data_IF_109568814605
#
_entry.id   IF_109568814605
#
_cell.length_a   1.000
_cell.length_b   1.000
_cell.length_c   1.000
_cell.angle_alpha   90.00
_cell.angle_beta   90.00
_cell.angle_gamma   90.00
#
_symmetry.space_group_name_H-M   'P 1'
#
loop_
_entity.id
_entity.type
_entity.pdbx_description
1 polymer ?
#
# COMPACT_ATOMS: atom_id res chain seq x y z
N UNK A 1 37.37 -20.63 20.87
CA UNK A 1 36.50 -19.29 21.25
C UNK A 1 34.91 -19.56 20.08
N UNK A 2 34.31 -20.57 20.29
CA UNK A 2 33.00 -20.73 19.86
C UNK A 2 32.46 -19.05 19.56
N UNK A 3 31.67 -18.92 18.29
CA UNK A 3 30.96 -17.48 18.62
C UNK A 3 29.36 -17.86 18.78
N UNK A 4 28.95 -17.06 20.12
CA UNK A 4 27.85 -17.29 20.53
C UNK A 4 26.78 -17.19 19.54
N UNK A 5 25.76 -17.73 19.67
CA UNK A 5 24.34 -17.97 18.81
C UNK A 5 23.94 -16.31 18.78
N UNK A 6 23.86 -16.60 17.15
CA UNK A 6 23.09 -14.95 16.83
C UNK A 6 21.69 -14.96 17.71
N UNK A 7 21.75 -13.73 18.83
CA UNK A 7 20.42 -13.20 19.75
C UNK A 7 18.97 -12.80 18.64
N UNK A 8 18.60 -13.26 19.19
CA UNK A 8 17.15 -12.74 18.01
C UNK A 8 17.04 -11.03 17.93
N UNK A 9 18.17 -10.55 18.24
CA UNK A 9 18.28 -8.76 17.79
C UNK A 9 18.95 -8.51 16.68
N UNK A 10 20.12 -9.49 16.21
CA UNK A 10 20.68 -8.72 15.19
C UNK A 10 19.85 -8.39 13.37
N UNK A 11 19.60 -6.93 13.47
CA UNK A 11 19.00 -6.68 12.54
C UNK A 11 19.02 -7.63 11.09
N UNK A 12 20.56 -7.64 10.73
CA UNK A 12 20.86 -8.17 9.15
C UNK A 12 20.24 -9.52 9.31
N UNK A 13 20.44 -10.31 10.49
CA UNK A 13 19.77 -11.72 10.80
C UNK A 13 18.32 -11.72 10.56
N UNK A 14 17.71 -10.72 11.24
CA UNK A 14 16.22 -10.49 10.85
C UNK A 14 16.00 -10.49 9.44
N UNK A 15 16.62 -9.36 8.96
CA UNK A 15 16.18 -8.91 7.43
C UNK A 15 16.46 -10.02 6.21
N UNK A 16 17.69 -11.03 6.34
CA UNK A 16 17.94 -12.12 6.14
C UNK A 16 16.95 -13.14 6.10
N UNK A 17 16.27 -13.11 6.81
CA UNK A 17 15.30 -14.85 7.53
C UNK A 17 13.94 -13.99 6.64
N UNK A 18 13.29 -12.83 6.77
CA UNK A 18 12.63 -11.94 6.00
C UNK A 18 12.52 -12.95 4.78
N UNK A 19 13.61 -11.90 4.19
CA UNK A 19 13.84 -12.32 2.78
C UNK A 19 13.72 -13.96 2.47
N UNK A 20 13.86 -14.82 3.07
CA UNK A 20 13.86 -15.93 3.15
C UNK A 20 12.89 -16.41 2.93
N UNK A 21 11.62 -16.30 4.09
CA UNK A 21 10.61 -16.71 4.22
C UNK A 21 9.40 -16.30 3.68
N UNK A 22 9.26 -14.98 3.44
CA UNK A 22 8.36 -14.17 2.85
C UNK A 22 7.94 -14.47 1.32
N UNK A 23 9.51 -14.50 0.57
CA UNK A 23 8.67 -15.08 -0.64
C UNK A 23 7.66 -16.57 -0.92
N UNK A 24 8.33 -17.27 0.15
CA UNK A 24 8.33 -19.30 0.12
C UNK A 24 6.67 -19.20 0.32
N UNK A 25 5.61 -18.17 0.90
CA UNK A 25 4.52 -18.26 1.06
C UNK A 25 3.33 -17.90 0.07
N UNK A 26 2.54 -18.63 -0.25
CA UNK A 26 1.89 -18.14 -1.47
C UNK A 26 0.77 -17.52 -1.10
N UNK A 27 -0.02 -16.84 -0.12
CA UNK A 27 -0.64 -15.54 0.02
C UNK A 27 -0.30 -14.30 0.52
N UNK A 28 -0.85 -13.42 0.10
CA UNK A 28 0.18 -12.28 0.82
C UNK A 28 -0.53 -11.61 1.90
N UNK A 29 -2.00 -12.12 2.28
CA UNK A 29 -2.15 -11.99 3.77
C UNK A 29 -1.19 -12.77 4.92
N UNK A 30 -0.78 -13.79 4.64
CA UNK A 30 -0.28 -14.85 5.58
C UNK A 30 1.10 -13.58 6.10
N UNK A 31 1.98 -13.71 4.51
CA UNK A 31 3.03 -12.72 4.49
C UNK A 31 2.78 -11.58 4.98
N UNK A 32 1.99 -10.36 5.28
CA UNK A 32 1.82 -9.94 5.96
C UNK A 32 1.49 -9.61 7.40
N UNK A 33 0.81 -11.06 8.10
CA UNK A 33 0.87 -11.73 8.82
C UNK A 33 1.64 -11.92 9.97
N UNK A 34 2.90 -12.72 9.19
CA UNK A 34 4.19 -12.93 9.52
C UNK A 34 5.06 -12.17 9.71
N UNK A 35 5.14 -11.19 8.54
CA UNK A 35 6.26 -9.69 8.82
C UNK A 35 6.03 -9.11 9.80
N UNK A 36 4.28 -8.70 9.88
CA UNK A 36 3.64 -8.19 11.75
C UNK A 36 4.75 -8.55 12.40
N UNK A 37 4.18 -10.17 12.70
CA UNK A 37 4.32 -10.62 13.95
C UNK A 37 6.04 -10.64 14.66
N UNK A 38 7.20 -10.76 13.21
CA UNK A 38 8.34 -10.87 13.33
C UNK A 38 9.11 -9.53 13.68
N UNK A 39 8.61 -8.50 13.23
CA UNK A 39 8.53 -7.34 13.45
C UNK A 39 8.69 -6.91 14.35
N UNK A 40 7.25 -7.01 15.17
CA UNK A 40 6.56 -6.61 16.14
C UNK A 40 7.38 -7.07 17.52
N UNK A 41 7.81 -8.85 17.19
CA UNK A 41 8.23 -9.46 18.22
C UNK A 41 9.94 -9.03 18.31
N UNK A 42 10.54 -8.40 17.42
CA UNK A 42 11.65 -8.01 17.21
C UNK A 42 12.00 -6.42 17.90
N UNK A 43 10.95 -5.67 18.11
CA UNK A 43 11.24 -4.36 18.55
C UNK A 43 11.32 -2.97 17.48
N UNK A 44 10.82 -2.19 17.54
CA UNK A 44 11.45 -0.98 16.63
C UNK A 44 12.43 -0.65 16.47
N UNK A 45 13.59 -0.65 17.02
CA UNK A 45 15.04 -0.60 17.19
C UNK A 45 15.33 -1.41 15.84
N UNK A 46 15.29 -2.93 16.75
CA UNK A 46 15.97 -3.82 15.79
C UNK A 46 14.98 -3.92 14.20
N UNK A 47 14.25 -4.00 14.22
CA UNK A 47 12.87 -3.76 13.09
C UNK A 47 13.25 -2.99 12.34
N UNK A 48 13.50 -1.39 12.67
CA UNK A 48 13.68 -0.43 11.80
C UNK A 48 15.26 -0.46 11.02
N UNK A 49 15.95 -1.20 11.25
CA UNK A 49 17.33 -1.35 10.96
C UNK A 49 17.29 -2.27 9.52
N UNK A 50 16.81 -3.32 10.21
CA UNK A 50 16.26 -4.44 9.31
C UNK A 50 15.37 -4.51 8.16
N UNK A 51 14.37 -3.05 8.18
CA UNK A 51 13.75 -2.74 7.35
C UNK A 51 14.31 -1.99 6.42
N UNK A 52 15.45 -0.80 7.18
CA UNK A 52 16.50 -0.19 6.27
C UNK A 52 17.25 -0.65 5.15
N UNK A 53 17.36 -2.31 5.27
CA UNK A 53 18.15 -2.90 4.63
C UNK A 53 17.35 -3.13 3.53
N UNK A 54 16.32 -4.05 3.70
CA UNK A 54 15.26 -4.48 2.83
C UNK A 54 14.50 -3.29 1.99
N UNK A 55 14.59 -1.92 2.43
CA UNK A 55 13.93 -1.10 1.41
C UNK A 55 15.45 -1.08 0.54
N UNK A 56 16.42 -0.38 0.96
CA UNK A 56 17.81 -0.46 0.00
C UNK A 56 17.82 -1.56 -1.01
N UNK A 57 17.87 -2.62 -0.58
CA UNK A 57 17.67 -3.73 -1.62
C UNK A 57 16.42 -3.65 -2.56
N UNK A 58 15.32 -3.14 -2.15
CA UNK A 58 14.14 -3.00 -2.72
C UNK A 58 13.89 -2.01 -3.91
N UNK A 59 14.76 -0.43 -3.33
CA UNK A 59 15.08 0.01 -4.50
C UNK A 59 16.06 -0.36 -5.22
N UNK A 60 16.86 -1.16 -5.39
CA UNK A 60 17.71 -1.97 -6.15
C UNK A 60 17.59 -3.25 -6.76
N UNK A 61 15.83 -3.26 -7.00
CA UNK A 61 15.00 -4.34 -7.57
C UNK A 61 15.06 -5.67 -7.11
N UNK A 62 15.66 -6.15 -5.78
CA UNK A 62 15.84 -7.43 -5.46
C UNK A 62 14.18 -7.69 -4.93
N UNK A 63 14.20 -9.31 -5.77
CA UNK A 63 13.13 -9.71 -5.81
C UNK A 63 12.33 -9.83 -4.37
N UNK A 64 13.28 -10.83 -3.76
CA UNK A 64 13.18 -11.07 -2.47
C UNK A 64 12.56 -9.97 -1.04
N UNK A 65 13.37 -8.71 -1.52
CA UNK A 65 12.80 -7.71 -0.28
C UNK A 65 11.91 -6.65 -1.20
N UNK A 66 12.35 -6.88 -2.40
CA UNK A 66 10.66 -6.08 -3.28
C UNK A 66 8.97 -6.65 -1.99
N UNK A 67 9.15 -8.37 -2.05
CA UNK A 67 8.32 -8.92 -1.76
C UNK A 67 7.96 -9.04 -0.05
N UNK A 68 8.92 -8.58 0.55
CA UNK A 68 8.95 -7.73 2.24
C UNK A 68 8.40 -6.70 2.18
N UNK A 69 8.60 -5.87 1.13
CA UNK A 69 7.58 -4.41 1.18
C UNK A 69 6.71 -4.46 0.68
N UNK A 70 6.21 -5.20 -0.17
CA UNK A 70 4.99 -5.81 -0.29
C UNK A 70 3.91 -6.09 0.85
N UNK A 71 4.25 -7.42 1.15
CA UNK A 71 3.75 -7.74 2.37
C UNK A 71 3.50 -6.42 4.16
N UNK A 72 4.79 -5.19 3.66
CA UNK A 72 4.47 -4.63 4.77
C UNK A 72 3.66 -3.51 4.55
N UNK A 73 3.49 -2.75 2.81
CA UNK A 73 2.30 -2.38 2.43
C UNK A 73 0.64 -1.86 3.23
N UNK A 74 0.07 -3.40 3.61
CA UNK A 74 -1.26 -3.42 4.14
C UNK A 74 -1.20 -2.87 5.37
N UNK A 75 0.27 -3.05 6.11
CA UNK A 75 0.20 -2.60 7.42
C UNK A 75 0.39 -0.89 7.71
N UNK A 76 0.86 -0.17 6.17
CA UNK A 76 0.73 0.99 6.39
C UNK A 76 -0.34 1.87 6.24
N UNK A 77 -1.16 1.35 6.41
CA UNK A 77 -2.93 1.83 5.62
C UNK A 77 -3.90 1.44 6.59
N UNK A 78 -3.38 0.36 7.70
CA UNK A 78 -4.09 0.08 9.04
C UNK A 78 -3.79 0.53 10.07
N UNK A 79 -4.95 2.02 10.72
CA UNK A 79 -5.10 2.61 11.84
C UNK A 79 -4.57 1.62 12.94
N UNK A 80 -5.02 0.35 13.04
CA UNK A 80 -4.39 -0.52 14.27
C UNK A 80 -2.82 -0.85 14.55
N UNK A 81 -1.77 -0.18 13.68
CA UNK A 81 -0.30 -0.59 13.05
C UNK A 81 0.39 1.18 13.10
N UNK A 82 -0.75 2.03 13.64
CA UNK A 82 -0.29 3.57 13.23
C UNK A 82 0.90 3.86 14.38
N UNK A 83 0.86 2.96 16.03
CA UNK A 83 1.55 3.45 17.13
C UNK A 83 3.19 2.32 16.52
N UNK A 84 2.89 1.44 15.70
CA UNK A 84 4.41 0.72 15.88
C UNK A 84 5.27 1.27 14.82
N UNK A 85 4.10 1.59 13.30
CA UNK A 85 4.86 2.50 12.66
C UNK A 85 5.33 4.02 12.73
N UNK A 86 4.65 4.14 13.88
CA UNK A 86 5.42 5.78 13.88
C UNK A 86 6.91 5.81 15.54
N UNK A 87 6.87 4.79 15.78
CA UNK A 87 8.10 4.39 16.28
C UNK A 87 9.48 4.25 15.41
N UNK A 88 8.60 3.30 14.32
CA UNK A 88 9.82 2.97 13.27
C UNK A 88 9.81 4.05 12.54
N UNK A 89 9.32 4.88 12.32
CA UNK A 89 9.43 6.34 11.77
C UNK A 89 10.48 7.25 12.67
N UNK A 90 10.00 7.16 13.93
CA UNK A 90 11.24 7.93 14.90
C UNK A 90 12.81 7.33 15.22
N UNK A 91 13.14 5.81 15.30
CA UNK A 91 13.83 5.23 14.98
C UNK A 91 14.68 5.65 14.08
N UNK A 92 13.75 5.24 12.75
CA UNK A 92 14.50 5.64 11.42
C UNK A 92 15.03 7.35 11.30
N UNK A 93 14.53 8.41 11.86
CA UNK A 93 14.91 9.35 12.06
C UNK A 93 16.29 9.69 12.41
N UNK A 94 15.97 8.89 13.97
CA UNK A 94 17.16 9.38 15.16
C UNK A 94 18.26 8.79 14.34
N UNK A 95 18.01 7.61 14.08
CA UNK A 95 19.48 6.30 13.39
C UNK A 95 19.92 7.29 11.66
N UNK A 96 19.62 7.93 11.23
CA UNK A 96 19.61 8.67 9.97
C UNK A 96 19.12 6.73 8.90
N UNK A 97 18.40 6.30 8.96
CA UNK A 97 17.71 5.29 8.20
C UNK A 97 17.12 5.82 7.33
N UNK A 98 18.13 6.20 5.55
CA UNK A 98 17.09 6.56 4.70
C UNK A 98 16.57 5.89 3.85
N UNK A 99 16.54 4.79 3.61
CA UNK A 99 15.79 4.10 2.83
C UNK A 99 14.62 3.51 3.61
N UNK A 100 14.35 3.35 4.95
CA UNK A 100 13.44 3.38 5.51
C UNK A 100 12.80 4.71 5.96
N UNK A 101 13.61 6.04 5.63
CA UNK A 101 12.57 7.26 5.77
C UNK A 101 11.59 7.42 4.43
N UNK A 102 12.47 7.12 3.54
CA UNK A 102 11.77 7.24 2.66
C UNK A 102 10.79 6.50 1.91
N UNK A 103 10.63 5.20 2.64
CA UNK A 103 9.36 4.60 2.39
C UNK A 103 8.48 4.61 3.27
N UNK A 104 8.87 5.09 4.77
CA UNK A 104 8.04 5.67 5.69
C UNK A 104 7.61 7.16 5.56
N UNK A 105 7.99 7.80 4.58
CA UNK A 105 7.84 9.12 4.37
C UNK A 105 6.59 9.83 4.46
N UNK A 106 5.92 10.36 5.88
CA UNK A 106 4.80 10.97 5.69
C UNK A 106 4.57 12.78 6.05
N UNK A 107 3.89 12.99 5.10
CA UNK A 107 3.82 14.79 5.33
C UNK A 107 3.46 15.00 6.33
N UNK A 108 3.23 15.71 7.51
CA UNK A 108 2.83 15.91 8.83
C UNK A 108 1.30 16.52 8.36
N UNK A 109 0.26 15.82 7.59
CA UNK A 109 -1.24 15.54 7.34
C UNK A 109 -1.70 15.42 8.87
N UNK A 110 -1.82 16.16 9.57
CA UNK A 110 -2.64 16.32 10.19
C UNK A 110 -4.53 15.94 10.06
N UNK A 111 -4.76 15.05 9.40
CA UNK A 111 -5.86 14.87 8.73
C UNK A 111 -6.45 14.65 10.48
N UNK A 112 -6.97 15.54 11.18
CA UNK A 112 -7.93 15.60 12.20
C UNK A 112 -9.00 14.52 11.68
N UNK A 113 -9.19 13.59 12.00
CA UNK A 113 -10.66 12.39 11.57
C UNK A 113 -12.04 13.44 11.69
N UNK A 114 -12.20 13.74 10.06
CA UNK A 114 -13.24 14.76 9.92
C UNK A 114 -14.72 13.87 10.28
N UNK A 115 -15.13 15.09 11.41
CA UNK A 115 -16.50 13.96 11.39
C UNK A 115 -17.38 13.39 10.16
N UNK A 116 -17.47 12.30 10.61
CA UNK A 116 -18.24 11.76 9.08
C UNK A 116 -19.56 12.61 9.22
N UNK A 117 -20.14 13.10 8.16
CA UNK A 117 -21.26 14.23 8.02
C UNK A 117 -22.12 13.16 8.08
N UNK A 118 -23.00 14.23 8.74
CA UNK A 118 -24.60 13.64 8.46
C UNK A 118 -25.45 13.53 7.73
N UNK A 119 -24.83 13.53 6.02
CA UNK A 119 -25.07 12.73 4.73
C UNK A 119 -24.89 11.42 4.86
N UNK A 120 -23.19 11.00 5.35
CA UNK A 120 -22.87 9.66 5.04
C UNK A 120 -23.38 8.56 5.79
N UNK A 121 -25.07 9.15 6.29
CA UNK A 121 -25.63 8.47 7.22
C UNK A 121 -27.17 8.46 6.95
N UNK A 122 -27.36 9.18 5.93
CA UNK A 122 -28.84 9.48 5.49
C UNK A 122 -28.91 8.02 4.51
N UNK A 123 -29.57 8.23 4.40
CA UNK A 123 -29.92 6.66 3.18
C UNK A 123 -29.89 6.86 1.78
N UNK A 124 -29.01 6.17 1.59
CA UNK A 124 -28.63 6.07 0.22
C UNK A 124 -29.42 5.19 -1.14
N UNK A 125 -30.15 5.45 -1.99
CA UNK A 125 -30.87 4.32 -3.12
C UNK A 125 -29.95 4.09 -3.89
N UNK A 126 -29.94 3.05 -4.44
CA UNK A 126 -29.34 1.92 -5.08
C UNK A 126 -29.68 2.93 -6.86
N UNK A 127 -30.96 3.45 -7.13
CA UNK A 127 -31.47 3.99 -7.94
C UNK A 127 -32.17 4.92 -7.58
N UNK A 128 -32.04 6.08 -9.27
CA UNK A 128 -33.21 7.34 -8.97
C UNK A 128 -34.22 6.79 -8.68
N UNK A 129 -34.79 7.74 -7.44
CA UNK A 129 -35.82 7.60 -7.15
C UNK A 129 -36.48 5.96 -6.66
N UNK A 130 -35.41 5.07 -6.11
CA UNK A 130 -35.42 4.59 -5.40
C UNK A 130 -35.44 4.41 -3.47
N UNK A 131 -36.04 3.80 -2.82
CA UNK A 131 -35.81 3.28 -1.91
C UNK A 131 -34.36 3.84 -1.07
N UNK A 132 -34.56 5.05 -0.31
CA UNK A 132 -32.95 4.99 0.85
C UNK A 132 -32.53 3.95 1.73
N UNK A 133 -31.71 3.24 1.26
CA UNK A 133 -31.12 2.18 2.25
C UNK A 133 -30.16 2.63 2.93
N UNK A 134 -30.32 2.22 4.35
CA UNK A 134 -29.88 2.20 5.50
C UNK A 134 -27.93 1.53 5.28
N UNK A 135 -26.84 2.03 6.36
CA UNK A 135 -26.02 1.68 6.05
C UNK A 135 -25.45 -0.11 6.15
N UNK A 136 -26.55 -0.25 7.00
CA UNK A 136 -26.63 -1.79 7.69
C UNK A 136 -26.74 -2.68 6.22
N UNK A 137 -28.23 -2.27 5.92
CA UNK A 137 -28.58 -2.49 4.32
C UNK A 137 -27.17 -2.63 3.27
N UNK A 138 -27.06 -1.94 3.03
CA UNK A 138 -25.45 -1.69 2.32
C UNK A 138 -24.68 -2.39 2.56
N UNK A 139 -24.24 -2.66 3.83
CA UNK A 139 -23.18 -2.83 4.33
C UNK A 139 -23.56 -4.95 4.28
N UNK A 140 -24.86 -5.57 4.24
CA UNK A 140 -25.63 -6.90 3.68
C UNK A 140 -25.28 -6.91 2.45
N UNK A 141 -25.60 -5.69 1.78
CA UNK A 141 -25.89 -6.17 -0.04
C UNK A 141 -24.35 -6.40 -0.67
N UNK A 142 -23.31 -5.64 -0.14
CA UNK A 142 -22.14 -5.92 -0.66
C UNK A 142 -21.15 -6.72 -0.38
N UNK A 143 -21.69 -8.40 0.88
CA UNK A 143 -21.24 -9.27 1.22
C UNK A 143 -22.08 -9.96 -0.17
N UNK A 144 -23.11 -9.69 -0.73
CA UNK A 144 -24.21 -10.76 -1.21
C UNK A 144 -23.88 -10.82 -2.59
N UNK A 145 -23.78 -12.37 -3.64
CA UNK A 145 -22.65 -12.37 -4.63
C UNK A 145 -23.66 -12.15 -5.90
N UNK A 146 -24.34 -10.68 -5.73
CA UNK A 146 -24.79 -9.92 -7.15
C UNK A 146 -24.50 -8.81 -7.66
N UNK A 147 -23.49 -9.11 -9.24
CA UNK A 147 -23.33 -8.17 -9.90
C UNK A 147 -23.61 -6.27 -9.89
N UNK A 148 -24.95 -6.54 -10.21
CA UNK A 148 -26.07 -5.80 -10.80
C UNK A 148 -25.87 -4.79 -9.09
N UNK A 149 -25.61 -5.21 -8.24
CA UNK A 149 -25.69 -5.02 -6.74
C UNK A 149 -24.26 -4.53 -6.15
N UNK A 150 -23.53 -4.93 -6.59
CA UNK A 150 -22.39 -4.74 -6.20
C UNK A 150 -21.61 -3.05 -7.69
N UNK A 151 -21.75 -3.32 -8.65
CA UNK A 151 -21.66 -2.37 -9.75
C UNK A 151 -22.17 -0.80 -8.96
N UNK A 152 -23.86 -0.64 -8.14
CA UNK A 152 -24.38 0.45 -7.66
C UNK A 152 -23.22 1.12 -6.01
N UNK A 153 -22.68 -0.27 -5.35
CA UNK A 153 -22.33 -0.15 -4.30
C UNK A 153 -20.91 0.54 -4.32
N UNK A 154 -20.08 0.59 -5.48
CA UNK A 154 -18.49 0.82 -5.75
C UNK A 154 -18.65 2.15 -5.49
N UNK A 155 -19.31 3.07 -6.19
CA UNK A 155 -18.98 4.51 -5.33
C UNK A 155 -19.65 4.85 -4.03
N UNK A 156 -19.83 4.03 -3.59
CA UNK A 156 -20.41 3.98 -1.74
C UNK A 156 -19.89 4.85 -1.13
N UNK A 157 -20.08 5.89 -0.25
CA UNK A 157 -19.52 7.05 0.41
C UNK A 157 -18.60 6.47 1.85
N UNK A 158 -19.35 5.55 1.85
CA UNK A 158 -18.84 4.64 3.20
C UNK A 158 -17.88 3.69 3.62
N UNK A 159 -16.60 3.59 3.87
CA UNK A 159 -15.35 2.87 4.05
C UNK A 159 -15.77 1.36 4.55
N UNK A 160 -17.00 1.08 5.66
CA UNK A 160 -17.12 0.05 5.72
C UNK A 160 -18.23 -1.28 4.78
N UNK A 161 -18.71 -0.11 3.77
CA UNK A 161 -19.67 -0.72 3.08
C UNK A 161 -18.32 -1.03 1.36
N UNK A 162 -17.49 -0.51 0.74
CA UNK A 162 -15.89 -0.29 0.43
C UNK A 162 -15.30 -1.84 1.25
N UNK A 163 -14.76 -2.22 2.51
CA UNK A 163 -14.50 -2.66 2.89
C UNK A 163 -14.85 -4.40 3.05
N UNK A 164 -16.34 -4.28 2.75
CA UNK A 164 -17.16 -5.72 2.43
C UNK A 164 -16.80 -5.88 0.90
N UNK A 165 -17.07 -4.93 -0.02
CA UNK A 165 -17.02 -5.59 -1.47
C UNK A 165 -15.83 -5.71 -1.77
N UNK A 166 -14.48 -5.02 -1.33
CA UNK A 166 -12.84 -5.32 -1.25
C UNK A 166 -12.69 -7.39 -0.76
N UNK A 167 -13.90 -7.59 0.04
CA UNK A 167 -13.99 -8.79 0.56
C UNK A 167 -14.91 -9.83 -0.49
N UNK A 168 -15.63 -9.55 -0.86
CA UNK A 168 -16.25 -10.01 -1.97
C UNK A 168 -15.57 -10.82 -3.02
N UNK A 169 -15.81 -12.37 -3.05
CA UNK A 169 -15.47 -13.13 -3.88
C UNK A 169 -16.18 -12.55 -5.47
N UNK A 170 -16.94 -12.28 -5.99
CA UNK A 170 -17.41 -11.65 -7.35
C UNK A 170 -16.96 -9.83 -7.11
N UNK A 171 -16.25 -9.66 -7.06
CA UNK A 171 -15.76 -8.39 -7.13
C UNK A 171 -14.16 -8.68 -7.89
N UNK A 172 -13.86 -7.72 -9.22
CA UNK A 172 -13.20 -8.33 -9.95
C UNK A 172 -12.34 -6.90 -9.85
N UNK A 173 -11.02 -7.52 -10.70
CA UNK A 173 -10.04 -6.12 -10.58
C UNK A 173 -10.68 -4.46 -11.10
N UNK A 174 -11.30 -4.84 -12.65
CA UNK A 174 -11.64 -3.29 -13.05
C UNK A 174 -12.80 -3.14 -11.87
N UNK A 175 -13.52 -3.41 -10.94
CA UNK A 175 -14.13 -2.45 -10.45
C UNK A 175 -13.40 -1.84 -9.23
N UNK A 176 -12.26 -2.69 -8.55
CA UNK A 176 -11.24 -2.04 -7.88
C UNK A 176 -10.45 -0.93 -8.48
N UNK A 177 -9.98 -0.85 -9.58
CA UNK A 177 -9.55 0.14 -10.42
C UNK A 177 -10.11 1.43 -10.34
N UNK A 178 -12.06 1.41 -10.84
CA UNK A 178 -12.53 2.40 -10.64
C UNK A 178 -13.19 3.07 -9.29
N UNK A 179 -13.03 2.49 -7.82
CA UNK A 179 -12.88 2.53 -6.65
C UNK A 179 -11.29 3.20 -6.70
N UNK A 180 -10.26 2.79 -6.48
CA UNK A 180 -9.16 3.36 -6.83
C UNK A 180 -9.12 4.78 -7.57
N UNK A 181 -9.44 4.57 -8.73
CA UNK A 181 -9.54 6.12 -9.51
C UNK A 181 -10.28 6.95 -9.27
N UNK A 182 -11.24 6.87 -8.54
CA UNK A 182 -12.42 7.79 -8.28
C UNK A 182 -11.91 9.06 -7.91
N UNK A 183 -12.85 10.07 -8.18
CA UNK A 183 -12.24 11.44 -8.10
C UNK A 183 -13.37 12.40 -7.29
N UNK A 184 -13.45 13.06 -6.34
CA UNK A 184 -12.78 12.74 -5.17
C UNK A 184 -12.44 11.86 -4.25
N UNK A 185 -11.45 11.51 -4.19
CA UNK A 185 -10.90 10.14 -3.28
C UNK A 185 -11.30 10.76 -1.90
N UNK A 186 -12.27 10.18 -0.91
CA UNK A 186 -11.85 10.09 0.13
C UNK A 186 -10.74 9.56 1.31
N UNK A 187 -9.85 9.80 1.65
CA UNK A 187 -8.91 9.12 3.20
C UNK A 187 -9.46 7.84 2.99
N UNK A 188 -10.39 7.82 4.30
CA UNK A 188 -10.76 6.45 4.51
C UNK A 188 -11.08 5.29 3.52
N UNK A 189 -11.18 5.68 2.38
CA UNK A 189 -11.51 4.78 0.97
C UNK A 189 -10.42 4.30 0.61
N UNK A 190 -9.48 5.60 0.41
CA UNK A 190 -8.18 5.17 0.44
C UNK A 190 -7.43 4.50 0.81
N UNK A 191 -7.58 3.99 2.68
CA UNK A 191 -7.27 3.11 3.43
C UNK A 191 -7.66 1.93 3.39
N UNK A 192 -8.86 1.98 3.02
CA UNK A 192 -9.68 0.38 2.38
C UNK A 192 -9.05 -0.11 1.67
N UNK A 193 -8.61 0.24 0.70
CA UNK A 193 -8.05 -0.13 -0.77
C UNK A 193 -6.64 -0.29 -0.04
N UNK A 194 -5.78 0.40 0.26
CA UNK A 194 -4.68 0.16 0.79
C UNK A 194 -4.34 -1.49 1.44
N UNK A 195 -4.96 -1.08 2.23
CA UNK A 195 -5.50 -2.61 3.35
C UNK A 195 -5.82 -3.81 2.54
N UNK A 196 -5.80 -3.49 1.45
CA UNK A 196 -6.36 -5.05 1.09
C UNK A 196 -5.05 -5.61 0.04
N UNK A 197 -4.49 -6.26 0.93
CA UNK A 197 -3.23 -7.30 0.38
C UNK A 197 -3.98 -7.60 -1.38
N UNK A 198 -4.82 -8.52 -1.20
CA UNK A 198 -5.69 -9.07 -2.63
C UNK A 198 -5.35 -8.15 -3.63
N UNK A 199 -5.67 -6.85 -3.39
CA UNK A 199 -6.31 -6.54 -4.52
C UNK A 199 -4.99 -5.18 -4.37
N UNK A 200 -3.92 -4.93 -3.37
CA UNK A 200 -3.06 -4.11 -3.91
C UNK A 200 -1.56 -4.85 -4.36
N UNK A 201 -1.31 -5.98 -5.05
CA UNK A 201 -0.98 -7.31 -4.82
C UNK A 201 -1.23 -6.96 -7.11
N UNK A 202 -2.48 -6.11 -6.92
CA UNK A 202 -2.55 -6.38 -8.66
C UNK A 202 -1.44 -4.90 -9.10
N UNK A 203 -1.21 -4.80 -9.89
CA UNK A 203 -0.57 -3.74 -10.64
C UNK A 203 -1.10 -2.76 -11.08
N UNK A 204 -2.82 -2.96 -12.22
CA UNK A 204 -3.36 -1.77 -12.53
C UNK A 204 -4.19 -1.14 -11.52
N UNK A 205 -4.57 -1.79 -10.07
CA UNK A 205 -5.40 -1.08 -8.92
C UNK A 205 -3.93 -0.22 -8.31
N UNK A 206 -2.49 -0.85 -8.05
CA UNK A 206 -1.53 0.15 -8.02
C UNK A 206 -1.35 1.29 -8.54
N UNK A 207 -1.33 1.27 -9.67
CA UNK A 207 -1.28 2.50 -10.74
C UNK A 207 -2.26 3.35 -10.74
N UNK A 208 -3.67 3.03 -10.46
CA UNK A 208 -4.65 3.65 -10.17
C UNK A 208 -5.32 4.27 -9.45
N UNK A 209 -4.65 3.74 -8.13
CA UNK A 209 -4.08 4.59 -6.69
C UNK A 209 -3.29 5.15 -6.57
N UNK A 210 -2.16 5.07 -7.15
CA UNK A 210 -0.98 6.05 -6.96
C UNK A 210 -1.17 7.32 -7.94
N UNK A 211 -2.13 6.98 -9.17
CA UNK A 211 -2.65 8.27 -9.92
C UNK A 211 -3.32 9.06 -9.94
N UNK A 212 -4.13 8.82 -8.52
CA UNK A 212 -5.37 9.59 -8.34
C UNK A 212 -4.55 10.34 -7.23
N UNK A 213 -4.96 11.46 -7.60
CA UNK A 213 -4.37 12.83 -6.80
C UNK A 213 -5.40 13.05 -5.50
N UNK A 214 -6.61 12.59 -5.07
CA UNK A 214 -6.76 12.01 -4.02
C UNK A 214 -6.33 11.44 -3.03
N UNK A 215 -5.69 10.51 -3.60
CA UNK A 215 -4.57 9.31 -2.70
C UNK A 215 -4.03 10.23 -1.98
N UNK A 216 -3.84 9.81 -0.62
CA UNK A 216 -3.13 10.53 0.65
C UNK A 216 -1.85 9.95 0.32
N UNK A 217 -0.79 10.75 0.30
CA UNK A 217 0.74 10.83 -0.16
C UNK A 217 1.42 9.65 1.00
N UNK A 218 1.11 9.51 1.52
CA UNK A 218 1.36 8.87 2.84
C UNK A 218 1.10 7.35 2.36
N UNK A 219 0.01 6.61 2.27
CA UNK A 219 -0.31 5.95 1.20
C UNK A 219 0.10 5.43 0.17
N UNK A 220 0.38 6.26 -1.10
CA UNK A 220 0.44 6.27 -2.62
C UNK A 220 2.30 6.63 -2.29
N UNK A 221 3.31 6.99 -1.73
CA UNK A 221 4.51 6.89 -1.55
C UNK A 221 5.44 5.29 -1.42
N UNK A 222 4.34 4.62 -0.29
CA UNK A 222 5.18 3.14 -0.18
C UNK A 222 4.79 2.36 -1.36
N UNK A 223 3.55 2.86 -1.53
CA UNK A 223 3.55 1.79 -3.38
C UNK A 223 4.04 1.63 -4.19
N UNK A 224 5.22 3.33 -4.63
CA UNK A 224 5.70 3.65 -5.49
C UNK A 224 7.31 2.46 -5.91
N UNK A 225 7.65 1.71 -4.60
CA UNK A 225 8.58 0.65 -4.47
C UNK A 225 7.78 -0.73 -5.09
N UNK A 226 6.52 -0.91 -5.54
CA UNK A 226 6.30 -2.02 -5.76
C UNK A 226 5.98 -1.78 -7.44
N UNK A 227 6.09 -0.28 -8.08
CA UNK A 227 5.86 -0.46 -9.56
C UNK A 227 7.27 -0.24 -10.45
N UNK A 228 6.91 -0.66 -11.33
CA UNK A 228 8.27 -0.94 -12.36
C UNK A 228 8.79 0.15 -13.09
N UNK A 229 9.74 0.24 -13.93
CA UNK A 229 10.64 1.61 -14.22
C UNK A 229 9.89 2.23 -15.38
N UNK A 230 8.97 1.81 -15.47
CA UNK A 230 8.38 2.82 -16.92
C UNK A 230 7.04 3.21 -16.06
N UNK A 231 6.80 2.60 -15.13
CA UNK A 231 5.24 2.90 -14.15
C UNK A 231 5.68 4.05 -13.17
N UNK A 232 6.89 4.39 -12.85
CA UNK A 232 7.90 4.74 -12.29
C UNK A 232 7.67 6.83 -12.63
N UNK A 233 8.06 6.02 -14.01
CA UNK A 233 8.40 7.40 -15.01
C UNK A 233 6.97 7.99 -15.30
N UNK A 234 5.88 7.42 -15.44
CA UNK A 234 4.59 7.49 -15.89
C UNK A 234 4.13 8.94 -14.45
N UNK A 235 4.41 8.32 -13.35
CA UNK A 235 3.98 8.66 -12.20
C UNK A 235 5.03 10.01 -12.02
N UNK A 236 6.15 10.34 -12.25
CA UNK A 236 6.84 11.31 -12.12
C UNK A 236 6.20 12.09 -13.30
N UNK A 237 5.46 11.82 -14.70
CA UNK A 237 5.30 12.61 -15.39
C UNK A 237 3.79 13.32 -14.95
N UNK A 238 3.10 12.61 -14.29
CA UNK A 238 1.68 12.74 -13.96
C UNK A 238 1.49 14.14 -13.52
N UNK A 239 1.44 15.24 -14.04
CA UNK A 239 1.18 16.70 -13.64
C UNK A 239 -0.25 16.72 -12.80
N UNK A 240 -0.75 15.85 -12.83
CA UNK A 240 -2.40 15.96 -11.86
C UNK A 240 -1.80 15.08 -10.54
N UNK A 241 -0.79 14.47 -10.24
CA UNK A 241 -0.42 13.86 -8.95
C UNK A 241 0.64 14.51 -8.54
N UNK A 242 -0.11 14.80 -6.94
CA UNK A 242 0.91 15.73 -6.23
C UNK A 242 2.50 15.78 -6.24
N UNK A 243 3.04 16.98 -6.20
CA UNK A 243 4.34 17.03 -6.49
C UNK A 243 5.47 16.15 -5.61
N UNK A 244 5.13 16.18 -4.12
CA UNK A 244 5.96 15.09 -3.27
C UNK A 244 6.12 13.71 -3.98
N UNK A 245 4.98 13.46 -4.31
CA UNK A 245 4.66 11.70 -5.14
C UNK A 245 5.48 11.82 -6.42
N UNK A 246 5.03 12.80 -7.66
CA UNK A 246 5.97 12.82 -8.73
C UNK A 246 7.78 12.75 -8.17
N UNK A 247 8.19 13.56 -7.24
CA UNK A 247 9.65 13.70 -6.59
C UNK A 247 9.62 12.57 -5.84
N UNK A 248 9.02 12.14 -5.18
CA UNK A 248 9.50 10.61 -4.87
C UNK A 248 9.65 9.46 -5.99
N UNK A 249 9.11 9.62 -6.76
CA UNK A 249 9.06 8.60 -7.86
C UNK A 249 10.24 8.57 -8.53
N UNK A 250 10.51 9.86 -8.99
CA UNK A 250 12.01 9.98 -9.42
C UNK A 250 13.06 10.05 -8.79
N UNK A 251 13.11 9.87 -7.47
CA UNK A 251 14.31 9.65 -6.81
C UNK A 251 14.36 8.21 -6.66
N UNK A 252 13.38 7.45 -6.85
CA UNK A 252 13.46 5.65 -7.13
C UNK A 252 14.06 5.68 -7.99
N UNK A 253 13.39 6.36 -9.05
CA UNK A 253 13.93 5.79 -11.10
C UNK A 253 14.92 6.24 -10.89
N UNK A 254 16.08 6.79 -10.29
CA UNK A 254 17.33 7.45 -10.26
C UNK A 254 18.12 5.77 -9.77
N UNK A 255 18.02 5.42 -8.29
CA UNK A 255 17.90 4.36 -7.85
C UNK A 255 18.18 3.01 -8.09
N UNK A 256 17.55 2.61 -9.22
CA UNK A 256 17.19 1.56 -9.56
C UNK A 256 18.22 1.40 -10.81
N UNK A 257 18.64 0.60 -10.90
CA UNK A 257 19.27 -0.05 -11.94
C UNK A 257 18.78 0.08 -13.45
N UNK A 258 19.67 0.62 -14.61
CA UNK A 258 19.27 0.41 -16.04
C UNK A 258 18.43 -1.01 -16.05
N UNK A 259 17.52 -0.91 -17.37
CA UNK A 259 17.35 -1.88 -17.86
C UNK A 259 18.26 -2.51 -18.71
N UNK A 260 18.69 -3.56 -18.57
CA UNK A 260 19.85 -4.37 -19.19
C UNK A 260 19.93 -4.11 -21.00
N UNK A 261 20.37 -3.83 -21.63
CA UNK A 261 20.64 -3.19 -23.02
C UNK A 261 19.84 -4.78 -23.68
N UNK A 262 18.54 -4.52 -24.77
CA UNK A 262 18.33 -5.18 -24.91
C UNK A 262 19.31 -6.26 -26.17
N UNK A 263 19.28 -7.50 -25.86
CA UNK A 263 20.55 -8.19 -26.39
C UNK A 263 20.05 -8.50 -28.11
N UNK A 264 19.05 -8.07 -28.21
CA UNK A 264 18.66 -8.06 -29.92
C UNK A 264 18.51 -6.31 -30.68
N UNK A 265 19.36 -5.76 -29.75
CA UNK A 265 19.70 -4.48 -30.22
C UNK A 265 18.18 -3.76 -31.03
N UNK A 266 17.31 -3.34 -29.87
CA UNK A 266 16.56 -2.30 -30.53
C UNK A 266 16.88 -1.05 -29.75
N UNK A 267 17.37 -0.49 -30.47
CA UNK A 267 18.04 1.07 -29.62
C UNK A 267 16.25 1.52 -29.59
N UNK A 268 15.55 1.53 -28.52
CA UNK A 268 14.38 2.21 -28.22
C UNK A 268 15.07 3.75 -28.16
N UNK A 269 14.64 4.75 -29.34
CA UNK A 269 14.64 6.17 -29.58
C UNK A 269 14.04 6.83 -28.37
N UNK A 270 14.86 7.77 -28.28
CA UNK A 270 14.78 9.25 -27.26
C UNK A 270 13.50 9.51 -26.70
#
# INVERSE_FOLDING_TARGET
MNPAPPTSGDPSVLAARLCKVVPALSDLAMRTALVRRTLEAAGPPTAARALDDIASRAEQTDPAAREVIAALLPLLGDPAHAPFISALRAVAKDASLLALSRLLRRKASRAEPRPTSPIEHRGIALEPGGRPLSLGERRALARKPSRVILDKLLADPHPRVIENLLGNPRLTEDDVVRIAAKRPQKPEIASEVARSARWMARARVRMAFVLNPGTPPELSVPVLSQLLRHELAEVADATQVPAVLRSAALELLARRPPLPPDPNGGASMQ
#
